data_IF_448559848303
#
_entry.id   IF_448559848303
#
_cell.length_a   1.000
_cell.length_b   1.000
_cell.length_c   1.000
_cell.angle_alpha   90.00
_cell.angle_beta   90.00
_cell.angle_gamma   90.00
#
_symmetry.space_group_name_H-M   'P 1'
#
loop_
_entity.id
_entity.type
_entity.pdbx_description
1 polymer ?
#
# COMPACT_ATOMS: atom_id res chain seq x y z
N UNK A 1 23.50 2.35 -5.87
CA UNK A 1 22.41 2.11 -6.32
C UNK A 1 21.86 2.98 -5.17
N UNK A 2 21.38 4.24 -5.26
CA UNK A 2 20.11 4.04 -4.03
C UNK A 2 18.60 3.34 -3.76
N UNK A 3 19.16 2.65 -3.14
CA UNK A 3 17.90 1.73 -2.55
C UNK A 3 16.89 2.10 -1.68
N UNK A 4 17.06 3.42 -1.00
CA UNK A 4 16.24 3.94 -0.27
C UNK A 4 15.29 4.85 -1.35
N UNK A 5 15.66 5.48 -2.40
CA UNK A 5 14.96 6.38 -3.17
C UNK A 5 14.12 5.14 -4.04
N UNK A 6 14.84 4.36 -4.23
CA UNK A 6 13.87 3.04 -5.40
C UNK A 6 12.72 2.29 -4.35
N UNK A 7 13.24 2.04 -2.92
CA UNK A 7 11.97 1.66 -1.96
C UNK A 7 11.02 2.92 -2.06
N UNK A 8 11.31 3.73 -2.26
CA UNK A 8 10.14 4.98 -2.01
C UNK A 8 9.76 5.09 -2.91
N UNK A 9 10.06 5.15 -3.96
CA UNK A 9 9.49 5.14 -5.32
C UNK A 9 8.78 4.24 -5.71
N UNK A 10 8.76 2.83 -5.59
CA UNK A 10 7.60 2.05 -5.58
C UNK A 10 6.51 2.33 -4.68
N UNK A 11 6.71 2.35 -3.46
CA UNK A 11 5.81 2.52 -2.56
C UNK A 11 4.78 3.99 -3.43
N UNK A 12 5.44 5.21 -3.32
CA UNK A 12 4.70 6.24 -3.80
C UNK A 12 3.71 6.01 -5.23
N UNK A 13 4.79 4.82 -6.07
CA UNK A 13 4.06 4.61 -6.95
C UNK A 13 2.11 3.65 -6.98
N UNK A 14 2.65 2.96 -6.50
CA UNK A 14 1.46 1.61 -6.30
C UNK A 14 0.74 2.01 -4.68
N UNK A 15 1.11 2.53 -4.01
CA UNK A 15 0.02 2.70 -2.61
C UNK A 15 -0.98 3.50 -2.64
N UNK A 16 -1.26 4.72 -3.00
CA UNK A 16 -2.52 5.25 -3.88
C UNK A 16 -3.12 4.58 -4.46
N UNK A 17 -2.46 4.24 -5.39
CA UNK A 17 -3.41 3.27 -6.53
C UNK A 17 -4.32 2.40 -6.44
N UNK A 18 -3.14 1.49 -5.15
CA UNK A 18 -4.15 0.14 -4.48
C UNK A 18 -5.56 0.59 -3.82
N UNK A 19 -5.03 1.99 -2.58
CA UNK A 19 -6.35 2.84 -2.05
C UNK A 19 -7.67 2.75 -2.32
N UNK A 20 -7.01 3.37 -4.25
CA UNK A 20 -8.29 4.05 -4.95
C UNK A 20 -8.94 2.75 -5.19
N UNK A 21 -8.27 1.47 -5.82
CA UNK A 21 -8.86 0.19 -6.30
C UNK A 21 -9.50 -0.01 -4.91
N UNK A 22 -9.11 -0.41 -3.80
CA UNK A 22 -9.87 -0.70 -2.55
C UNK A 22 -11.12 -0.08 -2.27
N UNK A 23 -10.73 1.12 -2.47
CA UNK A 23 -12.33 2.58 -1.70
C UNK A 23 -13.35 2.12 -3.16
N UNK A 24 -12.92 1.83 -4.37
CA UNK A 24 -13.15 1.62 -5.41
C UNK A 24 -14.36 -0.13 -5.49
N UNK A 25 -13.91 -1.25 -5.40
CA UNK A 25 -14.17 -2.47 -4.80
C UNK A 25 -15.01 -1.98 -3.95
N UNK A 26 -14.51 -1.83 -3.11
CA UNK A 26 -15.75 -1.78 -1.57
C UNK A 26 -16.37 -1.13 -1.66
N UNK A 27 -16.77 -0.13 -2.18
CA UNK A 27 -18.02 0.76 -3.07
C UNK A 27 -19.16 -0.22 -4.00
N UNK A 28 -18.55 -0.46 -4.51
CA UNK A 28 -19.30 -1.74 -5.55
C UNK A 28 -19.70 -2.75 -4.62
N UNK A 29 -18.90 -3.55 -4.31
CA UNK A 29 -19.57 -4.92 -3.76
C UNK A 29 -20.56 -4.53 -2.51
N UNK A 30 -20.69 -2.99 -1.94
CA UNK A 30 -21.55 -2.68 -0.99
C UNK A 30 -23.08 -2.37 -1.96
N UNK A 31 -23.05 -2.09 -3.14
CA UNK A 31 -23.92 -1.52 -3.38
C UNK A 31 -24.97 -2.54 -4.31
N UNK A 32 -26.40 -2.55 -3.83
CA UNK A 32 -27.17 -3.27 -4.18
C UNK A 32 -27.72 -3.37 -5.71
N UNK A 33 -27.60 -1.97 -6.44
CA UNK A 33 -27.80 -2.25 -7.92
C UNK A 33 -26.70 -2.04 -8.51
N UNK A 34 -25.60 -2.90 -8.55
CA UNK A 34 -24.34 -2.39 -9.20
C UNK A 34 -24.74 -2.45 -10.52
N UNK A 35 -23.62 -1.37 -11.47
CA UNK A 35 -24.30 -1.67 -12.91
C UNK A 35 -22.74 -1.95 -13.52
N UNK A 36 -23.16 -3.10 -14.04
CA UNK A 36 -22.20 -4.32 -14.33
C UNK A 36 -21.12 -3.77 -15.11
N UNK A 37 -21.45 -2.91 -16.39
CA UNK A 37 -20.89 -2.75 -17.16
C UNK A 37 -19.81 -1.07 -17.00
N UNK A 38 -20.58 -0.27 -16.06
CA UNK A 38 -19.37 0.61 -15.27
C UNK A 38 -18.11 -0.01 -14.56
N UNK A 39 -18.87 -0.96 -14.03
CA UNK A 39 -17.89 -1.45 -12.57
C UNK A 39 -16.55 -2.05 -13.41
N UNK A 40 -17.43 -3.21 -14.42
CA UNK A 40 -15.92 -3.67 -15.19
C UNK A 40 -15.34 -2.72 -15.51
N UNK A 41 -15.68 -1.74 -16.19
CA UNK A 41 -15.09 -0.94 -17.55
C UNK A 41 -13.88 0.05 -16.29
N UNK A 42 -14.73 0.23 -14.80
CA UNK A 42 -13.64 0.98 -13.90
C UNK A 42 -12.82 0.04 -13.56
N UNK A 43 -12.73 -1.44 -13.06
CA UNK A 43 -11.99 -2.24 -12.70
C UNK A 43 -10.44 -2.03 -14.12
N UNK A 44 -11.36 -2.57 -14.98
CA UNK A 44 -10.27 -2.57 -16.00
C UNK A 44 -9.05 -1.29 -16.36
N UNK A 45 -10.29 -0.56 -16.14
CA UNK A 45 -8.72 0.64 -16.05
C UNK A 45 -7.89 1.28 -14.68
N UNK A 46 -8.63 0.99 -13.74
CA UNK A 46 -7.53 1.39 -12.18
C UNK A 46 -6.38 0.10 -12.57
N UNK A 47 -6.93 -1.49 -12.97
CA UNK A 47 -6.01 -2.16 -12.77
C UNK A 47 -4.97 -2.32 -14.26
N UNK A 48 -5.55 -1.49 -15.39
CA UNK A 48 -4.31 -1.64 -16.40
C UNK A 48 -3.61 -0.19 -15.99
N UNK A 49 -3.77 1.15 -15.18
CA UNK A 49 -3.39 2.10 -15.14
C UNK A 49 -1.61 2.16 -14.81
N UNK A 50 -1.62 1.33 -13.67
CA UNK A 50 -0.35 1.15 -13.06
C UNK A 50 0.63 0.21 -14.01
N UNK A 51 -0.03 -0.76 -14.74
CA UNK A 51 0.82 -1.98 -15.78
C UNK A 51 1.33 -0.92 -17.08
N UNK A 52 0.15 -0.13 -17.58
CA UNK A 52 0.34 0.63 -19.11
C UNK A 52 2.04 0.51 -19.10
N UNK A 53 2.66 1.09 -18.44
CA UNK A 53 4.30 1.66 -18.92
C UNK A 53 4.86 0.15 -18.82
N UNK A 54 4.57 -1.27 -18.70
CA UNK A 54 5.04 -2.40 -19.07
C UNK A 54 3.90 -3.30 -20.28
N UNK A 55 3.40 -2.76 -20.74
CA UNK A 55 2.51 -3.60 -21.19
C UNK A 55 3.23 -3.17 -23.13
N UNK A 56 3.49 -4.68 -23.55
CA UNK A 56 3.50 -4.19 -25.09
C UNK A 56 2.04 -4.64 -25.70
N UNK A 57 1.68 -3.45 -26.74
CA UNK A 57 0.81 -2.76 -27.52
C UNK A 57 1.23 -3.39 -28.74
N UNK A 58 2.00 -4.11 -29.07
CA UNK A 58 2.47 -4.64 -30.18
C UNK A 58 1.90 -6.45 -30.69
N UNK A 59 0.97 -6.00 -29.98
CA UNK A 59 -0.17 -7.40 -30.17
C UNK A 59 -0.23 -8.04 -31.67
N UNK A 60 -0.37 -9.37 -31.74
CA UNK A 60 -0.78 -10.01 -32.66
C UNK A 60 -2.45 -9.92 -32.72
N UNK A 61 -2.58 -10.01 -34.14
CA UNK A 61 -4.07 -9.54 -34.40
C UNK A 61 -5.24 -11.05 -33.45
N UNK A 62 -4.99 -11.90 -32.85
CA UNK A 62 -5.37 -12.53 -31.78
C UNK A 62 -4.89 -12.73 -30.62
N UNK A 63 -4.66 -11.54 -29.67
CA UNK A 63 -4.12 -11.71 -28.48
C UNK A 63 -4.98 -11.55 -27.76
N UNK A 64 -5.12 -12.40 -26.53
CA UNK A 64 -5.91 -12.17 -25.36
C UNK A 64 -5.38 -11.45 -24.16
N UNK A 65 -5.92 -10.96 -22.94
CA UNK A 65 -5.29 -10.04 -22.24
C UNK A 65 -4.47 -10.52 -21.43
N UNK A 66 -4.74 -12.23 -21.18
CA UNK A 66 -3.65 -13.15 -20.67
C UNK A 66 -2.26 -12.89 -21.59
N UNK A 67 -2.21 -12.98 -22.86
CA UNK A 67 -1.18 -13.24 -23.72
C UNK A 67 -0.58 -12.17 -23.55
N UNK A 68 -1.43 -11.18 -24.08
CA UNK A 68 -0.57 -9.63 -23.66
C UNK A 68 0.34 -8.96 -22.24
N UNK A 69 -0.01 -9.86 -21.21
CA UNK A 69 0.36 -9.92 -19.99
C UNK A 69 1.72 -10.75 -19.79
N UNK A 70 1.35 -11.94 -19.06
CA UNK A 70 1.81 -13.10 -18.84
C UNK A 70 3.27 -13.63 -19.84
N UNK A 71 2.37 -14.23 -20.79
CA UNK A 71 3.16 -14.26 -22.42
C UNK A 71 4.22 -13.72 -22.78
N UNK A 72 5.50 -14.23 -23.34
CA UNK A 72 6.72 -12.97 -23.78
C UNK A 72 6.34 -12.94 -25.22
N UNK A 73 6.46 -11.57 -25.72
CA UNK A 73 5.61 -11.70 -27.04
C UNK A 73 6.97 -11.95 -27.63
N UNK A 74 6.90 -13.06 -28.94
CA UNK A 74 7.82 -12.91 -29.86
C UNK A 74 8.09 -11.78 -30.93
N UNK A 75 9.01 -11.12 -29.94
CA UNK A 75 9.39 -10.14 -31.28
C UNK A 75 9.71 -10.53 -32.79
N UNK A 76 8.96 -10.07 -33.96
CA UNK A 76 9.61 -10.04 -34.62
C UNK A 76 10.68 -9.16 -35.12
N UNK A 77 11.78 -9.38 -35.38
CA UNK A 77 13.69 -9.38 -35.50
C UNK A 77 12.97 -7.56 -36.22
N UNK A 78 12.62 -6.45 -35.71
CA UNK A 78 12.72 -5.60 -37.00
C UNK A 78 13.35 -4.64 -36.61
N UNK A 79 13.31 -4.01 -34.86
CA UNK A 79 13.32 -2.59 -34.54
C UNK A 79 14.33 -2.23 -33.24
N UNK A 80 15.48 -2.16 -33.29
CA UNK A 80 16.20 -2.41 -32.12
C UNK A 80 15.89 -1.01 -31.79
N UNK A 81 15.31 -0.51 -30.76
CA UNK A 81 15.61 0.63 -29.86
C UNK A 81 16.42 0.46 -28.47
N UNK A 82 17.84 1.72 -28.75
CA UNK A 82 19.10 1.35 -28.02
C UNK A 82 18.87 1.29 -26.34
N UNK A 83 17.48 1.45 -26.06
CA UNK A 83 17.56 2.06 -24.63
C UNK A 83 17.05 0.86 -23.63
N UNK A 84 16.63 -0.54 -23.89
CA UNK A 84 15.86 -1.32 -23.19
C UNK A 84 16.84 -2.77 -23.59
N UNK A 85 17.62 -3.37 -22.76
CA UNK A 85 18.34 -4.21 -23.38
C UNK A 85 17.70 -5.57 -21.65
N UNK A 86 16.31 -5.35 -21.38
CA UNK A 86 15.58 -6.81 -21.45
C UNK A 86 15.32 -7.56 -22.08
N UNK A 87 15.96 -8.67 -22.06
CA UNK A 87 15.98 -9.83 -22.84
C UNK A 87 14.28 -9.79 -24.01
N UNK A 88 14.82 -9.90 -26.01
CA UNK A 88 13.88 -10.68 -26.78
C UNK A 88 13.38 -11.63 -26.35
N UNK A 89 11.57 -11.08 -26.59
CA UNK A 89 10.94 -12.09 -25.31
C UNK A 89 11.22 -12.25 -23.56
N UNK A 90 10.65 -11.16 -23.11
CA UNK A 90 10.08 -11.25 -22.11
C UNK A 90 9.00 -11.00 -21.94
N UNK A 91 7.74 -11.09 -20.77
CA UNK A 91 6.63 -10.80 -21.01
C UNK A 91 6.26 -9.95 -20.06
N UNK A 92 4.53 -8.78 -20.12
CA UNK A 92 4.59 -7.91 -19.11
C UNK A 92 5.04 -7.83 -17.75
N UNK A 93 4.54 -8.95 -17.59
CA UNK A 93 4.84 -9.15 -16.53
C UNK A 93 6.44 -9.40 -15.70
N UNK A 94 7.24 -9.43 -16.18
CA UNK A 94 8.75 -9.96 -16.57
C UNK A 94 9.56 -8.31 -15.88
N UNK A 95 8.45 -7.24 -17.19
CA UNK A 95 8.89 -6.26 -17.47
C UNK A 95 8.29 -5.25 -15.94
N UNK A 96 7.44 -5.88 -15.38
CA UNK A 96 6.74 -5.15 -14.21
C UNK A 96 7.90 -5.22 -13.36
N UNK A 97 7.99 -7.07 -13.29
CA UNK A 97 8.67 -7.41 -11.77
C UNK A 97 10.05 -6.99 -11.66
N UNK A 98 10.85 -6.52 -13.03
CA UNK A 98 12.46 -6.31 -13.25
C UNK A 98 12.43 -4.79 -13.32
N UNK A 99 11.37 -3.78 -13.38
CA UNK A 99 11.04 -2.34 -13.69
C UNK A 99 12.21 -1.50 -12.93
N UNK A 100 12.18 -1.88 -11.79
CA UNK A 100 13.08 -1.20 -10.58
C UNK A 100 14.48 -1.39 -10.63
N UNK A 101 14.83 -2.83 -10.79
CA UNK A 101 16.46 -3.68 -10.78
C UNK A 101 16.56 -3.98 -11.90
N UNK A 102 16.38 -3.63 -13.17
CA UNK A 102 16.58 -3.75 -14.72
C UNK A 102 18.37 -3.41 -15.27
N UNK A 103 18.74 -2.67 -13.99
CA UNK A 103 20.60 -2.02 -14.43
C UNK A 103 21.11 -2.96 -14.24
N UNK A 104 20.91 -3.95 -12.53
CA UNK A 104 21.50 -5.15 -11.73
C UNK A 104 21.43 -6.21 -12.43
N UNK A 105 20.66 -6.62 -13.45
CA UNK A 105 20.83 -7.52 -14.02
C UNK A 105 21.85 -7.23 -15.21
N UNK A 106 22.44 -6.58 -15.61
CA UNK A 106 23.47 -6.32 -16.83
C UNK A 106 24.72 -6.97 -16.41
N UNK A 107 25.16 -7.76 -17.08
CA UNK A 107 26.58 -8.61 -17.25
C UNK A 107 27.81 -7.36 -16.90
N UNK A 108 28.29 -7.59 -15.59
CA UNK A 108 29.19 -6.62 -14.85
C UNK A 108 29.09 -5.91 -14.19
N UNK A 109 27.89 -6.28 -13.43
CA UNK A 109 27.50 -5.33 -12.36
C UNK A 109 27.56 -6.38 -11.02
N UNK A 110 28.47 -5.72 -10.48
CA UNK A 110 28.44 -6.97 -8.84
C UNK A 110 28.08 -6.13 -7.90
N UNK A 111 27.06 -6.50 -7.01
CA UNK A 111 26.14 -6.65 -6.11
C UNK A 111 26.85 -7.17 -4.77
N UNK A 112 27.27 -6.20 -3.91
CA UNK A 112 27.88 -6.74 -2.40
C UNK A 112 26.53 -7.59 -2.39
N UNK A 113 26.59 -8.75 -1.51
CA UNK A 113 25.57 -9.58 -0.56
C UNK A 113 24.15 -8.54 0.31
N UNK A 114 24.25 -7.09 0.69
CA UNK A 114 22.78 -6.77 0.87
C UNK A 114 22.37 -6.32 0.32
N UNK A 115 22.86 -5.87 -1.10
CA UNK A 115 22.17 -4.94 -2.06
C UNK A 115 21.80 -5.94 -2.84
N UNK A 116 22.01 -7.54 -2.94
CA UNK A 116 21.39 -8.91 -3.78
C UNK A 116 20.22 -8.66 -3.01
N UNK A 117 20.41 -9.09 -1.42
CA UNK A 117 19.52 -8.76 -0.31
C UNK A 117 18.06 -7.66 -1.23
N UNK A 118 18.53 -6.84 -1.29
CA UNK A 118 17.71 -5.38 -1.56
C UNK A 118 17.00 -5.43 -2.68
N UNK A 119 17.80 -5.88 -3.88
CA UNK A 119 16.99 -6.23 -5.08
C UNK A 119 16.20 -7.91 -4.88
N UNK A 120 16.28 -8.77 -4.60
CA UNK A 120 15.44 -9.58 -4.43
C UNK A 120 14.15 -9.27 -3.58
N UNK A 121 14.48 -8.51 -2.49
CA UNK A 121 13.39 -7.94 -1.59
C UNK A 121 12.54 -7.06 -2.68
N UNK A 122 12.95 -6.10 -3.13
CA UNK A 122 12.27 -5.31 -4.32
C UNK A 122 11.64 -5.99 -5.55
N UNK A 123 12.58 -6.92 -5.55
CA UNK A 123 11.72 -8.13 -6.90
C UNK A 123 10.34 -8.52 -6.64
N UNK A 124 10.48 -9.39 -5.32
CA UNK A 124 9.55 -9.91 -4.94
C UNK A 124 8.33 -9.01 -4.37
N UNK A 125 7.84 -7.70 -3.73
CA UNK A 125 7.31 -6.90 -4.15
C UNK A 125 6.34 -6.78 -5.51
N UNK A 126 7.15 -6.27 -6.37
CA UNK A 126 6.68 -6.07 -7.64
C UNK A 126 6.38 -7.13 -8.08
N UNK A 127 6.84 -8.62 -8.14
CA UNK A 127 6.77 -9.91 -8.59
C UNK A 127 5.20 -10.07 -7.84
N UNK A 128 4.37 -9.82 -6.83
CA UNK A 128 3.65 -9.51 -6.34
C UNK A 128 2.25 -9.12 -6.22
N UNK A 129 2.55 -7.52 -6.78
CA UNK A 129 2.18 -6.33 -7.05
C UNK A 129 1.34 -6.44 -8.27
N UNK A 130 2.57 -7.29 -9.65
CA UNK A 130 2.42 -7.03 -11.03
C UNK A 130 1.41 -8.72 -11.00
N UNK A 131 1.44 -9.22 -10.56
CA UNK A 131 0.97 -10.62 -10.41
C UNK A 131 -0.83 -10.53 -10.17
N UNK A 132 -0.73 -9.57 -9.24
CA UNK A 132 -2.83 -9.29 -8.33
C UNK A 132 -3.12 -8.57 -9.23
N UNK A 133 -2.09 -7.39 -10.14
CA UNK A 133 -2.93 -6.42 -10.97
C UNK A 133 -2.64 -6.97 -12.07
N UNK A 134 -2.24 -8.22 -12.37
CA UNK A 134 -2.00 -8.17 -13.94
C UNK A 134 -3.41 -9.62 -13.84
N UNK A 135 -3.50 -10.60 -12.92
CA UNK A 135 -4.71 -11.36 -12.97
C UNK A 135 -5.91 -10.44 -12.75
N UNK A 136 -5.90 -9.28 -12.16
CA UNK A 136 -7.44 -8.37 -11.99
C UNK A 136 -7.47 -7.69 -13.37
N UNK A 137 -6.56 -7.40 -14.36
CA UNK A 137 -6.63 -6.83 -15.08
C UNK A 137 -6.95 -7.98 -16.44
N UNK A 138 -6.18 -9.59 -16.21
CA UNK A 138 -6.85 -10.04 -17.41
C UNK A 138 -8.61 -10.53 -17.03
N UNK A 139 -8.99 -10.93 -15.80
CA UNK A 139 -10.40 -11.31 -15.27
C UNK A 139 -11.02 -10.04 -15.74
N UNK A 140 -10.81 -9.28 -15.75
CA UNK A 140 -11.57 -7.78 -16.09
C UNK A 140 -12.03 -7.76 -17.49
N UNK A 141 -11.10 -8.16 -18.27
CA UNK A 141 -10.79 -8.20 -19.59
C UNK A 141 -11.59 -9.18 -20.62
N UNK A 142 -11.57 -9.94 -19.93
CA UNK A 142 -12.46 -11.36 -19.77
C UNK A 142 -13.85 -11.91 -19.28
N UNK A 143 -14.21 -10.58 -18.53
CA UNK A 143 -15.55 -10.44 -17.77
C UNK A 143 -16.45 -10.04 -19.00
N UNK A 144 -17.72 -10.98 -18.75
CA UNK A 144 -18.83 -10.74 -19.52
C UNK A 144 -19.64 -10.07 -18.47
N UNK A 145 -19.92 -8.33 -19.56
CA UNK A 145 -20.60 -7.33 -19.49
C UNK A 145 -22.27 -7.73 -18.64
N UNK A 146 -22.88 -8.62 -19.83
CA UNK A 146 -24.25 -9.36 -19.69
C UNK A 146 -24.55 -10.30 -18.46
N UNK A 147 -23.51 -10.68 -17.95
CA UNK A 147 -23.45 -11.72 -16.56
C UNK A 147 -24.42 -11.80 -15.63
N UNK A 148 -25.37 -12.82 -15.19
CA UNK A 148 -25.92 -12.23 -13.85
C UNK A 148 -25.42 -11.14 -13.25
N UNK A 149 -26.26 -10.20 -12.55
CA UNK A 149 -25.79 -9.43 -11.39
C UNK A 149 -24.85 -10.55 -10.24
N UNK A 150 -25.49 -11.36 -9.74
CA UNK A 150 -24.42 -12.60 -8.64
C UNK A 150 -23.39 -12.74 -8.82
N UNK A 151 -22.71 -13.10 -10.49
CA UNK A 151 -21.55 -13.53 -10.71
C UNK A 151 -20.98 -12.37 -11.07
N UNK A 152 -21.34 -11.51 -11.37
CA UNK A 152 -20.28 -9.97 -11.32
C UNK A 152 -19.86 -9.70 -10.07
N UNK A 153 -21.17 -9.67 -8.77
CA UNK A 153 -20.97 -9.19 -7.78
C UNK A 153 -20.20 -10.37 -6.70
N UNK A 154 -19.62 -11.55 -7.49
CA UNK A 154 -19.13 -12.55 -6.78
C UNK A 154 -17.51 -12.16 -7.46
N UNK A 155 -17.78 -11.59 -8.53
CA UNK A 155 -16.07 -11.28 -9.35
C UNK A 155 -15.58 -10.02 -8.74
N UNK A 156 -16.68 -8.97 -7.80
CA UNK A 156 -15.56 -7.99 -7.23
C UNK A 156 -15.26 -8.29 -5.97
N UNK A 157 -16.12 -8.85 -5.11
CA UNK A 157 -15.62 -9.66 -4.23
C UNK A 157 -14.95 -10.33 -4.26
N UNK A 158 -13.84 -10.89 -5.03
CA UNK A 158 -13.02 -11.51 -5.45
C UNK A 158 -11.95 -11.24 -5.88
N UNK A 159 -12.03 -9.67 -6.56
CA UNK A 159 -11.15 -8.65 -6.52
C UNK A 159 -11.09 -7.82 -5.19
N UNK A 160 -11.81 -7.49 -4.54
CA UNK A 160 -12.13 -7.22 -3.25
C UNK A 160 -11.33 -7.65 -2.65
N UNK A 161 -11.51 -9.36 -2.07
CA UNK A 161 -10.11 -9.93 -1.14
C UNK A 161 -8.97 -10.31 -1.90
N UNK A 162 -9.03 -9.67 -2.81
CA UNK A 162 -7.55 -10.36 -3.55
C UNK A 162 -6.33 -8.77 -2.98
N UNK A 163 -7.20 -7.88 -3.25
CA UNK A 163 -6.57 -6.31 -3.49
C UNK A 163 -6.38 -5.85 -1.67
N UNK A 164 -8.02 -6.60 -0.55
CA UNK A 164 -7.67 -6.28 0.71
C UNK A 164 -6.40 -7.55 1.43
N UNK A 165 -6.08 -8.72 0.92
CA UNK A 165 -4.85 -9.73 1.04
C UNK A 165 -3.67 -9.10 0.33
N UNK A 166 -3.68 -8.27 -0.78
CA UNK A 166 -2.47 -7.59 -1.19
C UNK A 166 -1.62 -6.66 -0.34
N UNK A 167 -2.30 -5.85 0.54
CA UNK A 167 -2.50 -4.69 1.22
C UNK A 167 -2.01 -5.08 2.69
N UNK A 168 -2.86 -6.13 3.60
CA UNK A 168 -2.10 -6.92 4.39
C UNK A 168 -0.94 -7.50 4.26
N UNK A 169 -0.75 -7.72 3.04
CA UNK A 169 0.83 -8.39 2.81
C UNK A 169 1.90 -7.67 2.68
N UNK A 170 2.03 -6.49 1.85
CA UNK A 170 2.39 -5.06 1.62
C UNK A 170 2.81 -4.73 3.09
N UNK A 171 1.58 -4.28 3.83
CA UNK A 171 1.35 -3.58 5.53
C UNK A 171 2.42 -2.78 5.36
N UNK A 172 2.01 -1.31 4.12
CA UNK A 172 2.70 -0.02 4.16
C UNK A 172 1.61 0.67 4.97
N UNK A 173 2.89 1.69 5.83
CA UNK A 173 2.46 2.60 6.33
C UNK A 173 1.29 3.82 5.65
N UNK A 174 1.78 4.17 4.33
CA UNK A 174 1.04 4.76 3.58
C UNK A 174 -0.80 4.34 3.25
N UNK A 175 -1.26 3.39 4.18
CA UNK A 175 -2.58 2.88 4.00
C UNK A 175 -3.26 3.93 5.33
N UNK A 176 -1.89 4.49 6.17
CA UNK A 176 -2.93 4.83 7.33
C UNK A 176 -3.16 6.24 6.90
N UNK A 177 -3.85 6.63 6.84
CA UNK A 177 -4.60 8.25 6.32
C UNK A 177 -6.15 8.37 7.06
N UNK A 178 -6.14 9.74 7.15
CA UNK A 178 -7.45 9.79 7.63
C UNK A 178 -8.59 9.75 6.64
N UNK A 179 -10.03 9.30 6.69
CA UNK A 179 -10.70 8.79 5.69
C UNK A 179 -11.31 10.31 5.07
N UNK A 180 -11.46 10.84 5.73
CA UNK A 180 -11.58 12.36 5.50
C UNK A 180 -10.50 13.38 5.76
N UNK A 181 -10.89 14.50 4.81
CA UNK A 181 -10.00 15.33 4.45
C UNK A 181 -10.20 16.35 5.85
N UNK A 182 -9.18 16.64 7.05
CA UNK A 182 -9.37 17.33 7.84
C UNK A 182 -9.85 18.53 8.07
N UNK A 183 -10.26 19.58 8.59
CA UNK A 183 -10.43 20.89 8.81
C UNK A 183 -9.33 21.66 8.90
N UNK A 184 -9.32 22.85 8.16
CA UNK A 184 -8.05 23.81 8.10
C UNK A 184 -7.27 23.90 9.37
N UNK A 185 -7.98 23.87 10.38
CA UNK A 185 -7.64 23.75 11.31
C UNK A 185 -6.65 22.73 12.25
N UNK A 186 -7.05 21.84 11.99
CA UNK A 186 -6.60 19.99 12.34
C UNK A 186 -5.64 19.41 10.79
N UNK A 187 -4.99 18.84 11.69
CA UNK A 187 -3.89 17.68 11.08
C UNK A 187 -4.32 16.54 11.13
N UNK A 188 -4.04 15.20 9.69
CA UNK A 188 -4.07 13.87 10.00
C UNK A 188 -2.99 13.39 11.01
N UNK A 189 -3.09 12.82 12.17
CA UNK A 189 -2.27 12.75 13.18
C UNK A 189 -2.81 10.94 13.26
N UNK A 190 -1.46 9.94 12.84
CA UNK A 190 -1.18 8.81 13.49
C UNK A 190 -0.77 8.63 15.12
N UNK A 191 -1.48 7.97 16.14
CA UNK A 191 -1.00 7.95 17.34
C UNK A 191 -0.11 6.94 17.46
N UNK A 192 1.26 7.39 17.80
CA UNK A 192 2.80 7.14 18.02
C UNK A 192 3.08 6.55 19.36
N UNK A 193 3.27 5.63 19.28
CA UNK A 193 3.98 4.72 21.06
C UNK A 193 4.98 5.06 20.87
N UNK A 194 5.54 5.49 22.28
CA UNK A 194 4.93 5.74 23.43
C UNK A 194 4.28 7.45 23.76
N UNK A 195 4.35 8.46 22.89
CA UNK A 195 4.16 9.60 22.69
C UNK A 195 2.68 10.27 22.74
N UNK A 196 1.69 9.52 22.37
CA UNK A 196 0.61 9.62 22.56
C UNK A 196 0.01 9.16 24.02
N UNK A 197 0.44 8.32 24.27
CA UNK A 197 0.46 8.03 26.30
C UNK A 197 0.76 8.74 27.07
N UNK A 198 1.98 9.01 26.43
CA UNK A 198 2.52 10.77 27.55
C UNK A 198 1.85 11.70 27.37
N UNK A 199 1.08 11.95 26.15
CA UNK A 199 0.59 13.38 26.04
C UNK A 199 -1.17 13.17 25.88
N UNK A 200 -1.14 12.07 26.24
CA UNK A 200 -2.67 11.83 26.57
C UNK A 200 -3.70 11.90 25.94
N UNK A 201 -3.02 11.77 24.23
CA UNK A 201 -4.04 11.74 22.51
C UNK A 201 -4.33 10.48 22.48
N UNK A 202 -4.13 9.67 23.28
CA UNK A 202 -4.57 7.47 23.17
C UNK A 202 -4.80 7.94 24.34
N UNK A 203 -6.34 6.88 24.14
CA UNK A 203 -6.90 6.76 25.40
C UNK A 203 -6.16 6.37 26.66
N UNK A 204 -5.59 6.94 27.46
CA UNK A 204 -5.57 6.47 29.35
C UNK A 204 -4.33 5.89 29.20
N UNK A 205 -3.57 6.05 29.86
CA UNK A 205 -2.21 5.14 30.41
C UNK A 205 -2.98 3.65 31.09
N UNK A 206 -2.51 2.35 30.57
CA UNK A 206 -2.69 1.40 30.60
C UNK A 206 -2.72 1.05 32.27
N UNK A 207 -3.85 1.25 33.06
CA UNK A 207 -4.09 0.46 34.43
C UNK A 207 -3.12 -0.85 34.70
N UNK A 208 -2.54 -0.71 35.86
CA UNK A 208 -1.92 -1.70 36.50
C UNK A 208 -2.30 -2.72 36.20
N UNK A 209 -1.43 -3.69 35.65
CA UNK A 209 -2.36 -5.07 35.56
C UNK A 209 -3.49 -5.58 36.87
N UNK A 210 -4.49 -5.71 36.37
CA UNK A 210 -5.32 -6.18 37.59
C UNK A 210 -7.05 -5.58 37.64
N UNK A 211 -7.42 -4.24 36.78
CA UNK A 211 -8.09 -3.44 36.68
C UNK A 211 -8.85 -3.87 35.20
N UNK A 212 -9.59 -4.19 34.67
CA UNK A 212 -10.52 -4.23 34.28
C UNK A 212 -11.13 -4.27 32.72
N UNK A 213 -10.81 -5.14 31.41
CA UNK A 213 -10.54 -5.01 30.00
C UNK A 213 -9.65 -3.93 29.61
N UNK A 214 -8.51 -4.68 29.33
CA UNK A 214 -7.40 -4.10 28.14
C UNK A 214 -7.67 -3.50 26.98
N UNK A 215 -8.68 -2.62 26.65
CA UNK A 215 -8.42 -1.34 25.71
C UNK A 215 -7.61 -1.18 25.02
N UNK A 216 -6.03 -1.66 25.33
CA UNK A 216 -4.71 -1.65 24.49
C UNK A 216 -4.62 -1.84 23.10
N UNK A 217 -5.64 -3.71 23.13
CA UNK A 217 -5.70 -4.29 21.77
C UNK A 217 -6.82 -3.64 20.98
N UNK A 218 -7.38 -2.62 21.60
CA UNK A 218 -8.66 -2.40 20.01
C UNK A 218 -7.88 -1.74 19.30
N UNK A 219 -8.14 -1.93 17.92
CA UNK A 219 -7.50 -1.65 16.56
C UNK A 219 -7.91 -0.55 16.26
N UNK A 220 -9.14 0.30 17.23
CA UNK A 220 -9.41 1.62 17.04
C UNK A 220 -8.92 2.58 17.89
N UNK A 221 -7.82 2.48 18.34
CA UNK A 221 -7.22 3.22 19.20
C UNK A 221 -5.99 3.87 18.18
N UNK A 222 -5.55 3.13 17.25
CA UNK A 222 -4.14 2.93 16.46
C UNK A 222 -5.01 3.84 14.84
N UNK A 223 -6.28 4.06 14.79
CA UNK A 223 -6.50 4.73 13.31
C UNK A 223 -5.98 6.11 13.47
N UNK A 224 -5.35 6.41 13.04
CA UNK A 224 -5.22 8.05 12.24
C UNK A 224 -6.06 8.82 12.77
N UNK A 225 -6.46 9.92 13.12
CA UNK A 225 -7.15 10.75 13.42
C UNK A 225 -7.00 12.41 13.33
N UNK A 226 -8.16 13.09 12.78
CA UNK A 226 -7.81 14.59 12.45
C UNK A 226 -7.79 15.20 13.89
N UNK A 227 -6.65 15.99 14.09
CA UNK A 227 -6.24 16.84 15.25
C UNK A 227 -6.38 17.98 15.06
N UNK A 228 -6.72 18.89 15.92
CA UNK A 228 -7.13 20.44 15.95
C UNK A 228 -5.79 21.11 16.66
N UNK A 229 -4.94 22.51 15.89
CA UNK A 229 -4.01 22.78 16.04
C UNK A 229 -3.48 23.31 17.41
N UNK A 230 -4.89 23.37 18.11
CA UNK A 230 -5.22 24.42 19.00
C UNK A 230 -4.88 23.65 20.19
N UNK A 231 -3.62 24.01 20.53
CA UNK A 231 -3.49 23.59 22.33
C UNK A 231 -2.70 22.29 22.38
N UNK A 232 -2.03 21.75 22.07
CA UNK A 232 -0.56 20.63 22.29
C UNK A 232 -0.38 21.64 23.50
N UNK A 233 -0.59 22.14 24.36
CA UNK A 233 -0.39 21.79 25.90
C UNK A 233 1.40 21.18 25.94
N UNK A 234 1.90 21.33 25.57
CA UNK A 234 3.16 20.45 26.07
C UNK A 234 3.58 20.12 27.61
N UNK A 235 2.41 19.58 28.35
CA UNK A 235 2.19 19.72 29.44
C UNK A 235 2.66 18.79 29.69
N UNK A 236 4.24 18.41 29.96
CA UNK A 236 4.98 17.71 30.60
C UNK A 236 3.83 17.43 32.21
N UNK A 237 3.76 16.48 32.78
CA UNK A 237 3.18 16.24 33.94
C UNK A 237 3.75 17.03 35.32
N UNK A 238 2.70 17.52 35.86
CA UNK A 238 3.19 19.07 36.68
C UNK A 238 4.25 17.88 37.42
N UNK A 239 5.24 18.13 37.20
CA UNK A 239 6.42 17.13 38.77
C UNK A 239 5.13 17.66 39.87
N UNK A 240 4.70 16.73 40.59
CA UNK A 240 4.44 17.08 42.14
C UNK A 240 5.46 17.80 42.74
N UNK A 241 5.31 18.83 43.28
CA UNK A 241 6.11 19.76 44.02
C UNK A 241 5.27 18.75 45.29
N UNK A 242 5.61 17.47 45.70
CA UNK A 242 5.64 17.10 47.10
C UNK A 242 6.73 16.61 47.50
N UNK A 243 7.82 16.86 47.01
CA UNK A 243 9.15 16.28 47.13
C UNK A 243 10.03 17.59 47.83
N UNK A 244 9.41 19.04 47.50
CA UNK A 244 10.45 20.13 48.05
C UNK A 244 10.27 20.82 49.84
N UNK A 245 9.05 20.45 50.13
CA UNK A 245 8.77 21.05 51.69
C UNK A 245 8.97 19.68 52.35
N UNK A 246 9.28 18.11 52.32
CA UNK A 246 9.80 17.08 53.10
C UNK A 246 11.38 17.41 52.89
N UNK A 247 11.98 18.01 51.79
CA UNK A 247 13.20 18.04 51.80
C UNK A 247 14.03 20.10 52.24
N UNK A 248 13.02 20.59 52.71
CA UNK A 248 12.99 21.48 53.43
C UNK A 248 12.98 21.29 55.12
N UNK A 249 12.01 20.35 55.17
CA UNK A 249 11.74 19.75 56.74
C UNK A 249 12.73 19.12 57.63
N UNK A 250 13.55 18.84 56.56
CA UNK A 250 14.97 17.87 57.21
C UNK A 250 16.28 18.82 57.60
N UNK A 251 16.05 20.48 57.11
CA UNK A 251 17.07 21.04 57.33
C UNK A 251 17.40 21.84 58.56
N UNK A 252 15.86 21.22 59.90
CA UNK A 252 16.33 22.22 60.95
C UNK A 252 16.41 21.21 62.36
N UNK A 253 16.93 19.88 62.14
CA UNK A 253 16.99 19.47 63.16
C UNK A 253 18.55 18.95 62.63
N UNK A 254 19.74 19.96 63.06
CA UNK A 254 21.31 19.42 63.23
C UNK A 254 21.61 20.93 63.92
#
# INVERSE_FOLDING_TARGET
MNWNTLARDVVEEWAGRTMQLRAFLGNASADASVNATETILAVRRLAYSPLNPYMDTTSAPDSTAWTSFFEASPMSAGWSVPFVTLGTNTSALERCKYAATTVTHRSGVRLTPQEELLRVSVETVLSRLCSDYGSMFVESMEADEHAPIDSIKALIAGWEDRVVALMEWLDWTEWLRCDQVCASDSVCSMPLWPVSMWMGLGGGMPRRPGGGRDDSDNPEVWKPRCVPFRVQQFGWPPRRNADLELLLAARHVL
#
